data_IF_350627186617
#
_entry.id   IF_350627186617
#
_cell.length_a   1.000
_cell.length_b   1.000
_cell.length_c   1.000
_cell.angle_alpha   90.00
_cell.angle_beta   90.00
_cell.angle_gamma   90.00
#
_symmetry.space_group_name_H-M   'P 1'
#
loop_
_entity.id
_entity.type
_entity.pdbx_description
1 polymer ?
#
# COMPACT_ATOMS: atom_id res chain seq x y z
N UNK A 1 17.83 0.29 29.98
CA UNK A 1 16.53 -0.06 31.48
C UNK A 1 15.37 -1.02 30.62
N UNK A 2 15.06 -1.45 31.67
CA UNK A 2 13.58 -2.32 31.29
C UNK A 2 12.73 -2.23 30.17
N UNK A 3 12.05 -0.80 29.81
CA UNK A 3 11.34 -0.46 28.74
C UNK A 3 11.91 -0.34 27.90
N UNK A 4 13.52 0.00 27.44
CA UNK A 4 14.10 0.07 26.20
C UNK A 4 13.77 -1.76 25.65
N UNK A 5 14.11 -2.65 26.41
CA UNK A 5 14.08 -4.19 26.57
C UNK A 5 12.68 -4.52 25.96
N UNK A 6 11.70 -4.33 26.46
CA UNK A 6 10.22 -4.60 26.07
C UNK A 6 9.93 -3.55 25.03
N UNK A 7 10.31 -2.80 24.43
CA UNK A 7 10.09 -2.01 23.62
C UNK A 7 10.91 -2.45 22.20
N UNK A 8 12.03 -3.03 22.32
CA UNK A 8 12.76 -3.71 21.64
C UNK A 8 12.11 -5.10 21.25
N UNK A 9 11.52 -6.11 22.43
CA UNK A 9 11.20 -7.00 22.20
C UNK A 9 9.58 -6.79 21.35
N UNK A 10 9.18 -5.58 21.57
CA UNK A 10 8.00 -5.51 20.77
C UNK A 10 8.21 -5.31 19.02
N UNK A 11 9.07 -4.31 19.00
CA UNK A 11 9.87 -4.19 17.49
C UNK A 11 10.18 -5.66 16.70
N UNK A 12 10.37 -6.46 17.93
CA UNK A 12 11.16 -7.85 16.76
C UNK A 12 10.15 -8.24 17.00
N UNK A 13 9.32 -8.74 17.73
CA UNK A 13 7.46 -9.47 17.33
C UNK A 13 7.44 -9.08 15.73
N UNK A 14 7.37 -8.11 15.50
CA UNK A 14 6.38 -7.58 14.28
C UNK A 14 7.67 -8.12 13.27
N UNK A 15 8.81 -8.77 13.17
CA UNK A 15 9.45 -9.02 11.76
C UNK A 15 9.06 -10.49 11.85
N UNK A 16 8.21 -10.50 10.55
CA UNK A 16 7.88 -11.80 9.86
C UNK A 16 9.01 -12.25 9.21
N UNK A 17 9.34 -13.75 9.47
CA UNK A 17 10.62 -13.97 8.69
C UNK A 17 10.14 -14.81 7.08
N UNK A 18 8.76 -14.76 6.82
CA UNK A 18 8.03 -14.92 5.46
C UNK A 18 8.12 -14.09 4.77
N UNK A 19 7.57 -12.92 5.55
CA UNK A 19 7.81 -11.65 4.81
C UNK A 19 9.59 -11.25 4.27
N UNK A 20 9.89 -11.10 5.09
CA UNK A 20 11.23 -11.26 4.83
C UNK A 20 12.27 -11.54 3.83
N UNK A 21 11.76 -13.05 3.66
CA UNK A 21 11.48 -13.96 2.24
C UNK A 21 11.28 -13.42 1.21
N UNK A 22 10.26 -12.87 1.66
CA UNK A 22 9.45 -12.27 -0.26
C UNK A 22 10.05 -11.50 -0.37
N UNK A 23 11.01 -10.50 0.48
CA UNK A 23 11.13 -8.91 -0.23
C UNK A 23 12.88 -9.50 -0.35
N UNK A 24 12.85 -10.29 0.11
CA UNK A 24 14.68 -10.70 -0.34
C UNK A 24 14.32 -11.32 -1.70
N UNK A 25 13.70 -12.51 -1.81
CA UNK A 25 13.75 -13.16 -2.94
C UNK A 25 13.15 -11.82 -4.59
N UNK A 26 12.30 -10.71 -4.32
CA UNK A 26 11.56 -10.05 -4.66
C UNK A 26 12.59 -8.96 -5.44
N UNK A 27 13.73 -8.30 -4.15
CA UNK A 27 14.72 -7.72 -4.83
C UNK A 27 15.67 -8.52 -5.88
N UNK A 28 16.17 -9.21 -4.91
CA UNK A 28 17.08 -10.63 -6.15
C UNK A 28 16.30 -10.76 -7.64
N UNK A 29 15.40 -11.04 -7.65
CA UNK A 29 14.12 -11.29 -8.88
C UNK A 29 14.35 -9.60 -9.71
N UNK A 30 14.75 -8.82 -9.20
CA UNK A 30 14.79 -7.10 -10.06
C UNK A 30 16.10 -6.78 -10.62
N UNK A 31 17.25 -7.21 -9.61
CA UNK A 31 18.62 -6.95 -9.32
C UNK A 31 19.05 -7.73 -10.73
N UNK A 32 18.27 -9.24 -10.40
CA UNK A 32 19.32 -10.01 -11.31
C UNK A 32 20.48 -10.81 -10.27
N UNK A 33 20.53 -10.65 -8.64
CA UNK A 33 22.11 -10.70 -8.05
C UNK A 33 21.40 -11.79 -7.24
N UNK A 34 21.87 -12.89 -6.31
CA UNK A 34 21.35 -12.96 -4.92
C UNK A 34 22.09 -12.97 -3.75
N UNK A 35 21.49 -13.09 -2.85
CA UNK A 35 22.27 -12.30 -1.46
C UNK A 35 23.22 -13.39 -0.91
N UNK A 36 24.66 -12.39 -0.57
CA UNK A 36 25.45 -13.50 -0.13
C UNK A 36 25.83 -13.56 1.66
N UNK A 37 24.91 -12.49 1.93
CA UNK A 37 25.22 -12.42 3.66
C UNK A 37 23.50 -12.46 4.13
N UNK A 38 22.87 -12.10 5.39
CA UNK A 38 22.04 -11.78 5.92
C UNK A 38 21.79 -10.41 5.22
N UNK A 39 20.20 -10.45 5.04
CA UNK A 39 19.19 -9.50 4.65
C UNK A 39 19.46 -7.86 5.32
N UNK A 40 19.64 -7.94 6.70
CA UNK A 40 20.12 -6.89 7.08
C UNK A 40 22.00 -6.21 6.65
N UNK A 41 22.59 -7.15 7.06
CA UNK A 41 23.76 -6.62 6.26
C UNK A 41 23.90 -6.47 4.97
N UNK A 42 23.48 -7.70 4.16
CA UNK A 42 23.43 -6.90 2.74
C UNK A 42 23.13 -5.45 1.99
N UNK A 43 21.89 -5.16 2.99
CA UNK A 43 21.09 -3.83 2.39
C UNK A 43 21.91 -3.02 3.41
N UNK A 44 22.78 -2.84 4.42
CA UNK A 44 23.15 -1.64 5.42
C UNK A 44 24.08 -0.56 4.86
N UNK A 45 24.50 -1.24 3.60
CA UNK A 45 25.23 -0.31 2.41
C UNK A 45 24.82 1.59 1.77
N UNK A 46 23.15 0.50 2.07
CA UNK A 46 22.32 0.81 1.33
C UNK A 46 22.95 1.19 -0.16
N UNK A 47 23.73 0.87 -1.40
CA UNK A 47 24.01 0.46 -2.14
C UNK A 47 23.09 -0.08 -3.17
N UNK A 48 22.30 -1.18 -2.74
CA UNK A 48 21.51 -2.71 -3.21
C UNK A 48 20.34 -1.82 -3.77
N UNK A 49 19.79 -0.75 -2.12
CA UNK A 49 18.73 -0.17 -2.57
C UNK A 49 18.53 0.88 -3.06
N UNK A 50 19.26 1.87 -3.30
CA UNK A 50 19.93 2.75 -4.78
C UNK A 50 19.86 1.83 -5.92
N UNK A 51 20.28 0.61 -6.00
CA UNK A 51 19.96 0.16 -7.40
C UNK A 51 18.89 -0.43 -7.67
N UNK A 52 17.97 -0.72 -6.55
CA UNK A 52 17.01 -0.95 -6.88
C UNK A 52 15.78 -0.35 -7.53
N UNK A 53 16.02 1.02 -6.60
CA UNK A 53 15.21 1.99 -6.98
C UNK A 53 15.94 2.89 -8.91
N UNK A 54 16.63 2.26 -8.56
CA UNK A 54 17.39 2.80 -10.44
C UNK A 54 17.14 1.58 -11.32
N UNK A 55 16.39 0.68 -11.02
CA UNK A 55 16.19 -0.58 -11.74
C UNK A 55 14.33 -0.43 -12.00
N UNK A 56 13.57 -0.39 -11.16
CA UNK A 56 12.35 0.60 -10.94
C UNK A 56 12.14 1.71 -11.77
N UNK A 57 13.26 2.54 -11.81
CA UNK A 57 12.80 4.07 -11.94
C UNK A 57 14.41 4.56 -12.09
N UNK A 58 15.03 4.70 -13.85
CA UNK A 58 16.30 4.52 -13.98
C UNK A 58 16.47 6.32 -14.23
N UNK A 59 17.41 6.62 -13.36
CA UNK A 59 18.28 8.14 -12.89
C UNK A 59 17.38 8.57 -11.55
N UNK A 60 16.65 7.64 -10.62
CA UNK A 60 16.21 8.24 -8.99
C UNK A 60 17.42 8.49 -8.03
N UNK A 61 18.42 7.88 -8.20
CA UNK A 61 19.73 8.24 -7.79
C UNK A 61 20.71 8.09 -8.60
N UNK A 62 21.13 9.30 -9.00
CA UNK A 62 22.46 9.61 -9.57
C UNK A 62 23.77 9.02 -9.79
N UNK A 63 24.34 9.30 -8.00
CA UNK A 63 25.50 8.93 -7.56
C UNK A 63 25.21 8.08 -5.75
N UNK A 64 25.99 6.79 -6.45
CA UNK A 64 25.67 6.22 -5.32
C UNK A 64 27.19 5.77 -4.58
N UNK A 65 27.31 5.56 -3.45
CA UNK A 65 28.73 6.08 -2.87
C UNK A 65 29.46 4.43 -2.32
N UNK A 66 30.26 3.91 -3.41
CA UNK A 66 30.66 2.77 -3.08
C UNK A 66 31.75 2.47 -2.17
N UNK A 67 32.36 2.98 -1.84
CA UNK A 67 33.36 2.79 -0.81
C UNK A 67 33.65 4.18 0.35
N UNK A 68 34.42 4.03 1.21
CA UNK A 68 34.41 5.03 2.57
C UNK A 68 34.00 5.25 3.51
N UNK A 69 33.72 5.88 4.45
CA UNK A 69 33.38 5.74 5.99
C UNK A 69 31.92 5.59 6.12
N UNK A 70 31.41 5.29 7.46
CA UNK A 70 30.36 4.71 7.51
C UNK A 70 28.60 6.28 7.01
N UNK A 71 29.51 7.39 7.27
CA UNK A 71 28.28 8.85 7.24
C UNK A 71 28.53 8.47 5.32
N UNK A 72 29.38 7.67 4.82
CA UNK A 72 28.68 7.90 2.86
C UNK A 72 27.97 6.41 2.67
N UNK A 73 28.20 5.57 3.47
CA UNK A 73 26.53 4.73 3.03
C UNK A 73 25.46 4.88 4.01
N UNK A 74 25.15 5.42 5.23
CA UNK A 74 24.31 6.67 5.51
C UNK A 74 23.57 7.50 4.86
N UNK A 75 24.27 8.00 4.09
CA UNK A 75 24.00 8.89 2.68
C UNK A 75 23.29 8.22 1.62
N UNK A 76 23.66 6.75 1.01
CA UNK A 76 22.74 6.07 0.14
C UNK A 76 21.64 6.03 0.87
N UNK A 77 21.48 5.50 1.86
CA UNK A 77 19.84 5.18 2.20
C UNK A 77 19.17 6.43 2.57
N UNK A 78 19.73 7.68 2.76
CA UNK A 78 18.98 9.08 2.50
C UNK A 78 18.42 9.16 1.42
N UNK A 79 19.59 8.87 0.20
CA UNK A 79 19.45 9.22 -0.94
C UNK A 79 18.16 7.91 -1.59
N UNK A 80 18.29 6.54 -1.45
CA UNK A 80 16.90 6.25 -1.38
C UNK A 80 15.94 6.50 -1.00
N UNK A 81 16.05 6.89 0.30
CA UNK A 81 14.39 7.62 1.03
C UNK A 81 13.91 8.54 0.20
N UNK A 82 14.79 9.14 -0.16
CA UNK A 82 14.11 10.70 -1.04
C UNK A 82 13.45 9.76 -2.57
N UNK A 83 14.24 9.49 -2.98
CA UNK A 83 14.08 8.59 -4.42
C UNK A 83 12.50 7.84 -4.02
N UNK A 84 12.41 6.93 -3.37
CA UNK A 84 11.02 6.47 -3.19
C UNK A 84 9.45 7.48 -2.35
N UNK A 85 10.06 8.38 -1.57
CA UNK A 85 9.21 9.37 -1.45
C UNK A 85 8.79 10.39 -2.85
N UNK A 86 9.53 10.34 -3.62
CA UNK A 86 9.60 11.09 -4.93
C UNK A 86 8.75 10.11 -6.10
N UNK A 87 8.86 9.07 -5.76
CA UNK A 87 8.26 7.75 -6.41
C UNK A 87 6.72 7.81 -6.12
N UNK A 88 6.26 8.00 -4.69
CA UNK A 88 5.04 7.98 -4.27
C UNK A 88 4.83 7.41 -3.06
N UNK A 89 5.85 6.62 -2.48
CA UNK A 89 5.70 5.89 -1.18
C UNK A 89 5.61 6.91 -0.01
N UNK A 90 4.36 6.94 0.88
CA UNK A 90 4.62 7.78 1.92
C UNK A 90 5.08 7.87 2.78
N UNK A 91 5.43 9.32 3.30
CA UNK A 91 6.47 9.12 4.24
C UNK A 91 6.28 8.25 5.66
N UNK A 92 4.94 7.96 6.11
CA UNK A 92 5.03 7.20 7.19
C UNK A 92 5.26 5.73 7.20
N UNK A 93 5.13 5.17 5.85
CA UNK A 93 5.71 3.84 5.27
C UNK A 93 7.41 4.09 5.34
N UNK A 94 7.94 5.29 5.28
CA UNK A 94 9.54 5.12 4.72
C UNK A 94 10.09 4.97 6.39
N UNK A 95 11.09 4.08 6.37
CA UNK A 95 11.67 3.35 7.40
C UNK A 95 12.99 4.63 7.28
N UNK A 96 13.77 4.58 9.03
CA UNK A 96 14.86 5.71 8.84
C UNK A 96 15.91 5.18 8.97
N UNK A 97 16.92 6.08 8.92
CA UNK A 97 18.35 5.16 8.97
C UNK A 97 18.77 4.31 9.92
N UNK A 98 18.17 4.57 10.80
CA UNK A 98 18.66 4.15 12.23
C UNK A 98 17.97 2.96 11.91
N UNK A 99 17.14 2.25 11.60
CA UNK A 99 16.42 1.25 11.26
C UNK A 99 17.30 0.21 10.91
N UNK A 100 17.99 0.43 9.83
CA UNK A 100 18.49 -0.23 9.09
C UNK A 100 20.25 -0.24 9.20
N UNK A 101 20.77 0.86 9.76
CA UNK A 101 22.16 0.92 10.08
C UNK A 101 22.45 0.26 11.59
N UNK A 102 21.76 0.58 12.07
CA UNK A 102 22.05 0.03 13.54
C UNK A 102 21.27 -1.20 13.90
N UNK A 103 20.29 -1.71 13.07
CA UNK A 103 19.63 -3.14 13.16
C UNK A 103 18.37 -2.51 14.59
N UNK A 104 17.77 -1.29 14.40
CA UNK A 104 17.03 -0.82 15.32
C UNK A 104 15.48 -1.13 14.97
N UNK A 105 15.16 -1.68 13.73
CA UNK A 105 13.84 -2.13 12.95
C UNK A 105 13.58 -2.30 12.04
N UNK A 106 13.91 -3.84 12.01
CA UNK A 106 14.46 -4.16 10.57
C UNK A 106 12.73 -4.89 9.80
N UNK A 107 11.77 -4.95 10.80
CA UNK A 107 10.23 -4.77 10.26
C UNK A 107 9.43 -3.78 9.54
N UNK A 108 10.24 -2.25 9.71
CA UNK A 108 10.10 -0.92 9.74
C UNK A 108 10.59 -1.31 8.11
N UNK A 109 12.11 -1.48 7.69
CA UNK A 109 12.50 -2.00 6.78
C UNK A 109 11.86 -2.78 5.45
N UNK A 110 11.08 -3.93 6.21
CA UNK A 110 10.79 -4.90 5.34
C UNK A 110 9.10 -4.29 4.76
N UNK A 111 8.37 -2.93 5.73
CA UNK A 111 6.87 -2.97 5.18
C UNK A 111 7.22 -1.92 4.24
N UNK A 112 8.58 -0.72 4.51
CA UNK A 112 9.14 0.16 3.36
C UNK A 112 9.44 -0.47 1.60
N UNK A 113 9.45 -1.98 1.77
CA UNK A 113 9.87 -2.45 0.67
C UNK A 113 8.02 -2.70 -0.02
N UNK A 114 7.77 -3.52 0.75
CA UNK A 114 6.13 -3.57 0.71
C UNK A 114 5.11 -2.65 0.22
N UNK A 115 5.65 -1.24 0.99
CA UNK A 115 5.15 -0.26 0.51
C UNK A 115 5.62 0.02 -0.91
N UNK A 116 6.98 0.39 -1.45
CA UNK A 116 7.42 0.34 -2.35
C UNK A 116 6.59 -0.20 -3.77
N UNK A 117 6.75 -1.69 -3.13
CA UNK A 117 6.42 -2.88 -4.17
C UNK A 117 4.70 -2.65 -4.40
N UNK A 118 3.92 -2.36 -3.61
CA UNK A 118 2.66 -1.58 -3.84
C UNK A 118 2.64 -0.32 -5.13
N UNK A 119 3.61 0.33 -4.48
CA UNK A 119 3.33 1.54 -5.53
C UNK A 119 4.23 0.97 -6.83
N UNK A 120 5.03 0.39 -6.88
CA UNK A 120 5.50 -0.15 -8.59
C UNK A 120 4.17 -0.72 -8.95
N UNK A 121 3.25 -0.73 -8.54
CA UNK A 121 2.01 -1.78 -9.26
C UNK A 121 1.41 -1.06 -9.88
N UNK A 122 1.41 0.34 -8.48
CA UNK A 122 0.02 1.39 -9.04
C UNK A 122 0.79 2.40 -9.78
N UNK A 123 2.24 2.25 -10.13
CA UNK A 123 2.74 3.43 -10.64
C UNK A 123 2.49 3.43 -12.49
N UNK A 124 2.32 2.20 -12.80
CA UNK A 124 2.17 1.71 -14.08
C UNK A 124 0.91 1.81 -14.40
N UNK A 125 -0.13 2.13 -13.60
CA UNK A 125 -1.76 2.45 -13.29
C UNK A 125 -1.48 3.91 -13.90
N UNK A 126 -1.02 5.31 -13.12
CA UNK A 126 -1.12 6.44 -12.94
C UNK A 126 -0.22 6.82 -14.80
N UNK A 127 0.54 6.27 -15.24
CA UNK A 127 1.50 6.94 -16.50
C UNK A 127 0.56 6.27 -17.51
N UNK A 128 -0.30 5.38 -17.54
CA UNK A 128 -1.20 4.73 -18.15
C UNK A 128 -2.44 5.57 -18.52
N UNK A 129 -3.09 5.88 -17.38
CA UNK A 129 -4.45 6.74 -17.22
C UNK A 129 -3.76 8.49 -17.67
N UNK A 130 -3.14 8.97 -17.21
CA UNK A 130 -2.05 9.96 -17.58
C UNK A 130 -1.97 10.21 -18.99
N UNK A 131 -1.49 9.29 -19.86
CA UNK A 131 -1.73 9.37 -21.20
C UNK A 131 -2.66 9.12 -21.85
N UNK A 132 -3.67 8.37 -21.13
CA UNK A 132 -5.19 8.05 -21.99
C UNK A 132 -5.97 9.32 -21.83
N UNK A 133 -5.63 9.94 -20.35
CA UNK A 133 -6.72 11.51 -20.13
C UNK A 133 -6.85 12.07 -20.77
N UNK A 134 -5.54 12.47 -22.05
CA UNK A 134 -5.48 13.49 -23.10
C UNK A 134 -6.39 12.87 -24.24
N UNK A 135 -7.09 11.66 -24.06
CA UNK A 135 -7.78 11.44 -25.82
C UNK A 135 -9.56 10.72 -25.48
N UNK A 136 -10.12 10.37 -24.04
CA UNK A 136 -11.17 9.97 -23.85
C UNK A 136 -11.38 10.31 -22.36
N UNK A 137 -13.20 10.94 -22.18
CA UNK A 137 -13.69 10.99 -20.99
C UNK A 137 -14.21 9.77 -20.48
N UNK A 138 -13.76 8.16 -20.46
CA UNK A 138 -14.86 7.06 -20.06
C UNK A 138 -13.65 6.57 -18.64
N UNK A 139 -14.77 6.71 -17.78
CA UNK A 139 -14.54 6.10 -16.36
C UNK A 139 -14.19 5.15 -16.33
N UNK A 140 -12.72 4.35 -16.16
CA UNK A 140 -12.49 3.00 -16.30
C UNK A 140 -12.39 2.50 -14.80
N UNK A 141 -13.27 1.25 -14.43
CA UNK A 141 -13.69 0.61 -13.77
C UNK A 141 -12.02 0.09 -12.52
N UNK A 142 -11.82 0.61 -11.36
CA UNK A 142 -11.00 0.73 -10.76
C UNK A 142 -10.32 -1.08 -10.36
N UNK A 143 -11.26 -1.91 -10.71
CA UNK A 143 -10.53 -3.00 -10.78
C UNK A 143 -9.55 -3.96 -11.92
N UNK A 144 -9.44 -3.42 -12.77
CA UNK A 144 -8.35 -3.89 -13.65
C UNK A 144 -7.46 -3.52 -13.68
N UNK A 145 -6.79 -2.21 -13.17
CA UNK A 145 -5.62 -1.85 -12.92
C UNK A 145 -4.31 -2.28 -12.48
N UNK A 146 -4.29 -3.46 -11.46
CA UNK A 146 -3.43 -4.41 -11.33
C UNK A 146 -2.80 -5.23 -12.62
N UNK A 147 -3.22 -5.11 -13.95
CA UNK A 147 -2.95 -6.26 -15.04
C UNK A 147 -2.49 -5.04 -16.10
N UNK A 148 -1.60 -4.51 -15.89
CA UNK A 148 -1.32 -3.61 -17.14
C UNK A 148 0.10 -4.59 -17.68
N UNK A 149 0.61 -3.89 -18.65
CA UNK A 149 1.62 -5.03 -19.76
C UNK A 149 3.11 -3.92 -19.30
N UNK A 150 3.63 -3.28 -18.88
CA UNK A 150 4.31 -2.22 -18.67
C UNK A 150 6.08 -2.83 -17.90
N UNK A 151 5.20 -3.47 -16.97
CA UNK A 151 6.17 -3.99 -16.02
C UNK A 151 5.82 -5.12 -15.75
N UNK A 152 6.79 -5.77 -16.40
CA UNK A 152 6.99 -7.54 -16.35
C UNK A 152 7.82 -8.23 -15.42
N UNK A 153 8.51 -7.57 -14.07
CA UNK A 153 8.94 -7.70 -12.99
C UNK A 153 8.19 -8.43 -12.11
N UNK A 154 8.78 -8.88 -10.63
CA UNK A 154 8.07 -9.67 -9.80
C UNK A 154 7.25 -8.83 -8.79
N UNK A 155 5.97 -9.68 -8.54
CA UNK A 155 5.17 -8.72 -7.26
C UNK A 155 5.55 -9.13 -6.30
N UNK A 156 5.54 -7.98 -5.20
CA UNK A 156 5.99 -8.19 -3.75
C UNK A 156 4.45 -7.40 -2.78
N UNK A 157 4.17 -8.21 -2.08
CA UNK A 157 3.11 -8.40 -1.83
C UNK A 157 1.54 -9.18 -1.65
N UNK A 158 0.43 -9.34 -1.25
CA UNK A 158 -0.38 -9.94 -1.64
C UNK A 158 -1.00 -10.13 -2.93
N UNK A 159 -1.58 -10.69 -3.91
CA UNK A 159 -1.99 -11.15 -4.97
C UNK A 159 -3.66 -10.16 -4.45
N UNK A 160 -3.87 -9.11 -5.50
CA UNK A 160 -5.47 -8.56 -5.22
C UNK A 160 -6.22 -9.48 -5.79
N UNK A 161 -7.35 -9.80 -4.92
CA UNK A 161 -8.11 -10.80 -5.10
C UNK A 161 -9.07 -10.55 -6.55
N UNK A 162 -9.01 -12.18 -7.26
CA UNK A 162 -9.84 -11.76 -8.89
C UNK A 162 -11.55 -12.06 -8.60
N UNK A 163 -12.13 -10.95 -9.28
CA UNK A 163 -13.25 -10.97 -8.89
C UNK A 163 -13.98 -12.36 -8.93
N UNK A 164 -14.65 -12.32 -7.65
CA UNK A 164 -15.69 -13.42 -7.00
C UNK A 164 -17.01 -13.35 -8.29
N UNK A 165 -16.79 -13.53 -9.34
CA UNK A 165 -18.59 -13.30 -10.49
C UNK A 165 -19.38 -13.91 -10.13
N UNK A 166 -20.29 -13.67 -10.06
CA UNK A 166 -21.43 -14.88 -9.05
C UNK A 166 -22.37 -14.61 -10.31
N UNK A 167 -22.73 -15.20 -11.01
CA UNK A 167 -23.59 -15.76 -11.91
C UNK A 167 -24.75 -16.15 -11.90
N UNK A 168 -25.54 -15.64 -11.65
CA UNK A 168 -26.98 -15.52 -11.06
C UNK A 168 -27.80 -16.13 -12.56
N UNK A 169 -28.49 -17.32 -12.44
CA UNK A 169 -29.15 -17.25 -13.21
C UNK A 169 -30.72 -16.21 -13.37
N UNK A 170 -31.59 -16.33 -14.52
CA UNK A 170 -32.53 -14.96 -14.84
C UNK A 170 -33.83 -15.71 -14.19
N UNK A 171 -33.84 -17.05 -13.89
CA UNK A 171 -34.94 -17.63 -12.74
C UNK A 171 -34.36 -16.91 -11.31
N UNK A 172 -33.20 -16.79 -10.69
CA UNK A 172 -33.23 -16.52 -9.45
C UNK A 172 -33.21 -14.82 -9.81
N UNK A 173 -32.60 -13.97 -10.58
CA UNK A 173 -32.80 -12.44 -10.66
C UNK A 173 -34.10 -12.58 -10.44
N UNK A 174 -35.07 -12.99 -11.59
CA UNK A 174 -36.83 -12.44 -11.49
C UNK A 174 -37.04 -13.20 -10.07
N UNK A 175 -36.90 -14.39 -9.23
CA UNK A 175 -37.12 -14.44 -7.93
C UNK A 175 -37.18 -13.29 -6.86
N UNK A 176 -35.91 -12.70 -7.01
CA UNK A 176 -35.48 -11.79 -6.35
C UNK A 176 -36.50 -10.55 -6.54
N UNK A 177 -36.95 -9.81 -7.73
CA UNK A 177 -38.04 -8.87 -8.12
C UNK A 177 -38.94 -9.16 -7.39
N UNK A 178 -39.75 -10.34 -6.62
CA UNK A 178 -41.06 -10.37 -6.20
C UNK A 178 -40.95 -10.56 -4.58
N UNK A 179 -39.42 -10.40 -4.14
CA UNK A 179 -38.93 -10.35 -2.81
C UNK A 179 -39.29 -8.46 -2.55
N UNK A 180 -40.22 -8.01 -2.23
CA UNK A 180 -40.43 -6.43 -1.73
C UNK A 180 -39.72 -6.22 -0.64
N UNK A 181 -38.80 -5.73 -0.59
CA UNK A 181 -38.25 -5.12 0.77
C UNK A 181 -38.78 -4.25 1.58
N UNK A 182 -39.14 -4.67 2.75
CA UNK A 182 -40.10 -3.37 4.00
C UNK A 182 -40.06 -2.16 3.84
N UNK A 183 -39.45 -1.51 2.33
CA UNK A 183 -39.06 0.01 2.54
C UNK A 183 -39.47 0.24 1.51
N UNK A 184 -40.25 -0.68 0.66
CA UNK A 184 -40.74 -0.30 -0.79
C UNK A 184 -41.87 0.66 -1.50
N UNK A 185 -42.38 1.41 -0.38
CA UNK A 185 -43.37 2.13 -0.67
C UNK A 185 -43.22 3.51 -1.20
N UNK A 186 -44.02 3.88 -2.28
CA UNK A 186 -44.15 4.74 -2.72
C UNK A 186 -44.42 5.93 -2.24
N UNK A 187 -43.52 7.16 -1.71
CA UNK A 187 -43.89 8.28 -1.01
C UNK A 187 -45.23 9.15 -1.80
N UNK A 188 -45.61 9.17 -2.82
CA UNK A 188 -46.41 9.82 -3.42
C UNK A 188 -47.87 10.13 -3.24
N UNK A 189 -47.86 9.88 -2.19
CA UNK A 189 -49.11 10.18 -1.55
C UNK A 189 -49.39 10.16 0.32
N UNK A 190 -47.59 10.03 0.69
CA UNK A 190 -47.63 10.75 2.21
C UNK A 190 -47.59 12.51 2.60
N UNK A 191 -48.48 13.36 2.72
CA UNK A 191 -48.27 13.94 2.77
C UNK A 191 -47.98 14.28 4.43
N UNK A 192 -46.55 14.55 5.19
CA UNK A 192 -46.55 14.94 6.15
C UNK A 192 -47.34 16.00 6.52
N UNK A 193 -48.71 16.19 6.50
CA UNK A 193 -49.74 16.75 6.83
C UNK A 193 -50.23 16.12 7.90
N UNK A 194 -49.81 15.89 9.41
CA UNK A 194 -50.60 15.01 10.44
C UNK A 194 -50.40 14.31 11.17
N UNK A 195 -48.59 13.82 10.91
CA UNK A 195 -47.79 12.99 11.67
C UNK A 195 -47.35 14.18 12.87
N UNK A 196 -48.38 14.00 14.20
CA UNK A 196 -47.67 14.33 15.22
C UNK A 196 -47.20 13.34 16.09
N UNK A 197 -45.98 12.86 15.63
CA UNK A 197 -44.69 11.62 16.20
C UNK A 197 -44.66 12.46 17.75
N UNK A 198 -45.25 11.98 18.82
CA UNK A 198 -45.29 12.65 20.35
C UNK A 198 -45.82 13.75 21.21
N UNK A 199 -46.52 13.09 22.79
CA UNK A 199 -47.23 14.16 23.32
C UNK A 199 -46.01 15.04 23.87
N UNK A 200 -46.48 16.31 22.94
CA UNK A 200 -45.75 17.67 23.56
C UNK A 200 -45.35 17.44 25.07
N UNK A 201 -44.32 17.12 25.70
CA UNK A 201 -43.95 17.09 27.57
C UNK A 201 -44.57 18.90 27.50
N UNK A 202 -45.61 18.79 28.50
CA UNK A 202 -46.29 19.67 29.36
C UNK A 202 -45.09 20.41 30.34
N UNK A 203 -44.23 21.69 29.90
CA UNK A 203 -43.37 22.24 30.90
C UNK A 203 -44.62 23.21 31.76
N UNK A 204 -44.89 22.47 32.98
CA UNK A 204 -45.51 23.63 33.82
C UNK A 204 -44.37 24.73 34.41
N UNK A 205 -44.39 25.95 33.73
CA UNK A 205 -44.15 27.13 34.33
C UNK A 205 -44.85 27.59 34.90
N UNK A 206 -44.24 27.43 36.65
CA UNK A 206 -44.42 28.81 37.96
C UNK A 206 -45.20 28.00 39.14
N UNK A 207 -44.75 27.89 39.99
CA UNK A 207 -44.60 28.39 41.16
C UNK A 207 -43.56 28.68 42.15
#
# INVERSE_FOLDING_TARGET
>A
MALERQVRAKIAAKRDPQQEKEAQEWIEAIIGRKFNTTFEDYLRDGQVLCELINKIQPGSVTKINTSGGDFKMMENINKFQKAIQEYGVPDIDVFQTVELWEKKDIGQVITTLFALGREVRQHCIIHYISMYKQQSKRLFSMSQTYRHSNWKGPYLGPKPADECKRDFTEEQLNAGKTVIGLQAGSNKGATQAGQNMGASRKILLGK
#
